data_IF_173188592131
#
_entry.id   IF_173188592131
#
_cell.length_a   1.000
_cell.length_b   1.000
_cell.length_c   1.000
_cell.angle_alpha   90.00
_cell.angle_beta   90.00
_cell.angle_gamma   90.00
#
_symmetry.space_group_name_H-M   'P 1'
#
loop_
_entity.id
_entity.type
_entity.pdbx_description
1 polymer ?
#
# COMPACT_ATOMS: atom_id res chain seq x y z
N UNK A 1 -8.86 -7.01 -3.73
CA UNK A 1 -9.63 -6.77 -4.90
C UNK A 1 -8.79 -7.52 -6.06
N UNK A 2 -7.56 -7.06 -6.48
CA UNK A 2 -7.17 -8.12 -7.39
C UNK A 2 -6.53 -9.44 -7.48
N UNK A 3 -6.55 -10.09 -6.37
CA UNK A 3 -6.12 -11.19 -6.10
C UNK A 3 -4.71 -11.59 -5.56
N UNK A 4 -4.05 -12.67 -5.55
CA UNK A 4 -2.69 -12.66 -4.75
C UNK A 4 -1.99 -12.61 -6.33
N UNK A 5 -2.10 -13.63 -7.25
CA UNK A 5 -1.59 -13.67 -8.43
C UNK A 5 -0.95 -11.90 -9.00
N UNK A 6 -1.84 -11.14 -9.22
CA UNK A 6 -1.74 -10.06 -9.50
C UNK A 6 -0.45 -9.01 -8.20
N UNK A 7 -0.89 -9.48 -7.25
CA UNK A 7 0.17 -9.12 -6.36
C UNK A 7 1.55 -9.52 -6.98
N UNK A 8 1.80 -10.78 -6.60
CA UNK A 8 3.06 -11.47 -6.87
C UNK A 8 3.90 -10.74 -8.28
N UNK A 9 2.82 -10.97 -9.33
CA UNK A 9 3.43 -10.18 -10.76
C UNK A 9 3.95 -8.31 -10.73
N UNK A 10 3.40 -7.75 -9.71
CA UNK A 10 3.59 -6.43 -9.75
C UNK A 10 5.34 -6.27 -8.56
N UNK A 11 4.85 -7.29 -7.69
CA UNK A 11 6.21 -7.17 -6.82
C UNK A 11 7.33 -7.67 -7.64
N UNK A 12 6.93 -8.49 -8.71
CA UNK A 12 8.11 -9.36 -9.06
C UNK A 12 8.67 -8.39 -10.79
N UNK A 13 7.72 -7.36 -11.24
CA UNK A 13 7.99 -5.78 -11.99
C UNK A 13 9.16 -5.11 -11.57
N UNK A 14 8.57 -4.72 -10.42
CA UNK A 14 9.53 -3.59 -9.35
C UNK A 14 10.55 -4.42 -8.73
N UNK A 15 10.74 -5.47 -8.29
CA UNK A 15 12.60 -6.09 -8.25
C UNK A 15 13.13 -5.76 -6.93
N UNK A 16 12.10 -4.85 -5.57
CA UNK A 16 13.13 -4.74 -4.87
C UNK A 16 13.64 -3.04 -4.72
N UNK A 17 13.00 -2.28 -6.11
CA UNK A 17 13.84 -1.31 -6.56
C UNK A 17 13.31 0.19 -6.33
N UNK A 18 11.65 -0.11 -5.88
CA UNK A 18 11.61 1.19 -5.54
C UNK A 18 10.63 1.02 -4.25
N UNK A 19 9.99 2.28 -3.64
CA UNK A 19 9.55 2.29 -2.05
C UNK A 19 7.90 2.21 -2.11
N UNK A 20 7.10 2.19 -1.16
CA UNK A 20 6.45 1.29 -0.82
C UNK A 20 5.34 2.57 -1.45
N UNK A 21 5.48 4.30 -1.71
CA UNK A 21 4.65 5.15 -2.50
C UNK A 21 4.66 4.84 -3.61
N UNK A 22 5.71 4.50 -4.35
CA UNK A 22 6.28 4.27 -5.41
C UNK A 22 5.43 2.86 -5.99
N UNK A 23 5.38 1.73 -5.00
CA UNK A 23 4.53 0.84 -5.86
C UNK A 23 3.46 0.60 -5.77
N UNK A 24 2.52 1.57 -4.61
CA UNK A 24 1.22 1.77 -4.35
C UNK A 24 0.96 2.56 -5.63
N UNK A 25 1.76 3.48 -6.96
CA UNK A 25 1.28 4.41 -7.90
C UNK A 25 1.42 3.57 -8.94
N UNK A 26 2.28 2.93 -9.14
CA UNK A 26 2.40 1.52 -10.16
C UNK A 26 1.70 0.47 -10.40
N UNK A 27 0.30 0.40 -9.29
CA UNK A 27 -0.16 -0.14 -9.58
C UNK A 27 -1.10 -0.66 -10.60
N UNK A 28 -1.09 -1.14 -12.40
CA UNK A 28 -2.06 -0.64 -13.15
C UNK A 28 -3.28 -1.15 -13.30
N UNK A 29 -3.70 -1.13 -12.24
CA UNK A 29 -5.37 -1.65 -12.18
C UNK A 29 -5.88 -0.24 -11.71
N UNK A 30 -6.38 0.62 -12.10
CA UNK A 30 -6.55 1.85 -11.54
C UNK A 30 -7.80 1.77 -10.03
N UNK A 31 -8.58 0.81 -10.07
CA UNK A 31 -9.73 0.67 -9.57
C UNK A 31 -8.84 0.10 -8.09
N UNK A 32 -8.12 -0.85 -8.51
CA UNK A 32 -6.74 -1.38 -7.24
C UNK A 32 -6.29 -0.41 -6.48
N UNK A 33 -5.42 0.57 -7.25
CA UNK A 33 -4.50 1.62 -6.92
C UNK A 33 -5.29 2.60 -6.02
N UNK A 34 -6.78 3.08 -6.09
CA UNK A 34 -7.71 3.34 -5.81
C UNK A 34 -8.06 2.96 -4.19
N UNK A 35 -8.81 1.84 -4.24
CA UNK A 35 -9.10 0.69 -3.34
C UNK A 35 -7.76 1.03 -2.22
N UNK A 36 -6.78 0.68 -2.85
CA UNK A 36 -5.00 0.58 -2.03
C UNK A 36 -5.94 2.22 -0.59
N UNK A 37 -5.21 3.35 -1.83
CA UNK A 37 -5.27 4.24 -0.76
C UNK A 37 -6.36 4.53 -0.16
N UNK A 38 -7.13 4.38 -0.45
CA UNK A 38 -8.39 4.62 0.31
C UNK A 38 -8.73 3.99 1.54
N UNK A 39 -8.27 2.46 1.20
CA UNK A 39 -8.16 0.93 2.77
C UNK A 39 -7.29 1.99 3.90
N UNK A 40 -5.97 2.66 3.29
CA UNK A 40 -4.96 3.11 4.17
C UNK A 40 -5.30 4.28 4.55
N UNK A 41 -6.19 5.30 3.84
CA UNK A 41 -6.59 6.32 4.38
C UNK A 41 -7.23 6.54 5.89
N UNK A 42 -8.75 5.37 5.23
CA UNK A 42 -9.46 4.65 6.21
C UNK A 42 -8.72 3.87 7.54
N UNK A 43 -7.80 3.30 7.64
CA UNK A 43 -7.23 2.82 8.28
C UNK A 43 -6.88 3.93 9.64
N UNK A 44 -6.12 4.88 8.76
CA UNK A 44 -5.09 6.38 9.68
C UNK A 44 -6.37 7.43 10.21
N UNK A 45 -7.48 7.06 9.78
CA UNK A 45 -8.97 7.49 9.97
C UNK A 45 -9.59 7.41 11.38
N UNK A 46 -9.30 5.75 10.91
CA UNK A 46 -10.13 4.73 12.03
C UNK A 46 -9.17 4.94 13.52
N UNK A 47 -7.69 4.59 13.11
CA UNK A 47 -6.58 5.04 14.09
C UNK A 47 -7.02 5.96 15.08
N UNK A 48 -7.10 7.16 14.68
CA UNK A 48 -7.45 8.81 15.14
C UNK A 48 -8.52 8.12 15.66
N UNK A 49 -9.73 8.41 15.57
CA UNK A 49 -11.00 7.88 15.85
C UNK A 49 -10.52 6.71 17.83
N UNK A 50 -10.01 5.96 17.64
CA UNK A 50 -9.70 5.01 18.39
C UNK A 50 -8.55 5.42 19.73
N UNK A 51 -8.25 6.92 19.40
CA UNK A 51 -7.16 7.65 20.80
C UNK A 51 -5.34 7.01 19.79
N UNK A 52 -5.52 5.81 19.12
CA UNK A 52 -4.25 5.35 18.41
C UNK A 52 -3.67 6.42 17.70
N UNK A 53 -2.03 5.88 17.23
CA UNK A 53 -1.26 6.59 16.59
C UNK A 53 -1.83 6.40 15.22
N UNK A 54 -2.06 7.28 14.01
CA UNK A 54 -2.28 7.74 13.09
C UNK A 54 -1.38 7.45 11.71
N UNK A 55 -0.45 6.51 12.02
CA UNK A 55 0.73 6.46 11.39
C UNK A 55 0.48 5.99 9.88
N UNK A 56 0.43 6.46 8.72
CA UNK A 56 -0.88 5.68 7.29
C UNK A 56 0.44 4.34 6.74
N UNK A 57 1.67 4.35 7.11
CA UNK A 57 2.38 3.02 6.89
C UNK A 57 3.44 2.73 8.09
N UNK A 58 3.33 1.44 8.93
CA UNK A 58 3.91 0.78 9.73
C UNK A 58 5.83 1.19 9.24
N UNK A 59 6.49 1.38 10.15
CA UNK A 59 7.80 1.51 9.86
C UNK A 59 8.91 0.18 8.83
N UNK A 60 8.00 -1.07 9.20
CA UNK A 60 8.39 -1.82 8.42
C UNK A 60 8.05 -1.89 6.89
N UNK A 61 6.41 -1.23 6.73
CA UNK A 61 6.03 -1.43 5.45
C UNK A 61 6.72 0.21 4.76
N UNK A 62 7.27 1.10 5.31
CA UNK A 62 7.60 2.22 5.34
C UNK A 62 9.12 1.82 4.60
N UNK A 63 9.93 0.90 5.03
CA UNK A 63 10.83 0.22 4.58
C UNK A 63 11.70 -0.53 4.03
N UNK A 64 10.27 -1.09 3.51
CA UNK A 64 9.96 -2.29 2.31
C UNK A 64 10.38 -2.12 1.17
N UNK A 65 11.37 -2.43 0.32
CA UNK A 65 11.64 -2.36 -1.00
C UNK A 65 10.91 -3.14 -2.09
N UNK A 66 9.78 -2.69 -2.78
CA UNK A 66 9.00 -3.77 -3.26
C UNK A 66 9.57 -4.08 -5.22
#
# INVERSE_FOLDING_TARGET
NAGPGRVRTWRGNSDGRIDAVAFVESIPFSETRGYVKNVLSYDAYYRYFMGQKDTLLSDAEWKLRY
#
